data_IF_615372740495
#
_entry.id   IF_615372740495
#
_cell.length_a   1.000
_cell.length_b   1.000
_cell.length_c   1.000
_cell.angle_alpha   90.00
_cell.angle_beta   90.00
_cell.angle_gamma   90.00
#
_symmetry.space_group_name_H-M   'P 1'
#
loop_
_entity.id
_entity.type
_entity.pdbx_description
1 polymer ?
#
# COMPACT_ATOMS: atom_id res chain seq x y z
N UNK A 1 19.01 -9.26 7.01
CA UNK A 1 18.33 -9.53 8.75
C UNK A 1 17.25 -8.10 8.20
N UNK A 2 16.41 -8.17 9.19
CA UNK A 2 15.27 -7.11 8.74
C UNK A 2 16.02 -6.61 10.55
N UNK A 3 15.81 -5.08 9.86
CA UNK A 3 16.04 -4.34 10.80
C UNK A 3 14.58 -4.29 12.04
N UNK A 4 15.37 -4.27 13.30
CA UNK A 4 14.27 -3.97 14.40
C UNK A 4 12.70 -2.97 13.86
N UNK A 5 11.83 -3.56 13.86
CA UNK A 5 11.13 -2.28 14.17
C UNK A 5 10.77 -1.05 14.66
N UNK A 6 10.49 -0.03 13.93
CA UNK A 6 10.83 1.09 15.02
C UNK A 6 9.45 1.06 15.74
N UNK A 7 9.39 1.58 17.29
CA UNK A 7 8.66 1.70 18.01
C UNK A 7 7.57 1.99 17.70
N UNK A 8 7.67 3.28 16.66
CA UNK A 8 6.43 4.07 16.72
C UNK A 8 5.60 3.71 15.39
N UNK A 9 6.07 2.72 14.67
CA UNK A 9 5.08 2.11 13.81
C UNK A 9 4.35 0.98 14.97
N UNK A 10 5.64 0.33 15.36
CA UNK A 10 4.60 -0.85 16.44
C UNK A 10 3.28 -0.28 16.95
N UNK A 11 3.46 0.92 17.83
CA UNK A 11 2.21 1.40 18.10
C UNK A 11 1.04 1.78 17.35
N UNK A 12 1.51 2.50 16.41
CA UNK A 12 0.25 2.72 15.40
C UNK A 12 -0.14 1.76 14.64
N UNK A 13 0.53 0.53 14.38
CA UNK A 13 0.05 -0.83 13.96
C UNK A 13 -0.90 -1.50 15.36
N UNK A 14 -0.66 -1.53 15.98
CA UNK A 14 -1.55 -1.50 17.43
C UNK A 14 -2.63 -1.19 17.75
N UNK A 15 -2.40 0.17 17.41
CA UNK A 15 -4.09 0.98 17.35
C UNK A 15 -4.57 0.62 16.33
N UNK A 16 -4.36 0.86 15.32
CA UNK A 16 -4.51 -0.15 13.73
C UNK A 16 -5.83 -1.21 14.23
N UNK A 17 -5.06 -2.21 14.85
CA UNK A 17 -5.54 -3.27 15.22
C UNK A 17 -4.80 -4.49 14.35
N UNK A 18 -3.70 -4.25 13.61
CA UNK A 18 -2.85 -4.89 12.76
C UNK A 18 -1.85 -5.57 13.65
N UNK A 19 -1.31 -7.09 13.64
CA UNK A 19 -0.59 -7.43 13.63
C UNK A 19 1.06 -7.25 13.14
N UNK A 20 1.96 -6.69 13.24
CA UNK A 20 3.26 -6.07 11.89
C UNK A 20 3.81 -7.51 11.62
N UNK A 21 3.58 -8.68 11.98
CA UNK A 21 3.86 -10.01 11.12
C UNK A 21 2.73 -10.31 10.10
N UNK A 22 1.78 -10.13 10.11
CA UNK A 22 0.68 -10.28 9.23
C UNK A 22 0.66 -9.17 7.84
N UNK A 23 1.17 -7.81 8.44
CA UNK A 23 0.32 -6.65 7.69
C UNK A 23 1.90 -6.46 6.96
N UNK A 24 2.95 -5.99 7.26
CA UNK A 24 4.72 -5.80 7.28
C UNK A 24 5.07 -7.10 6.76
N UNK A 25 6.22 -7.02 5.61
CA UNK A 25 7.58 -7.48 5.04
C UNK A 25 8.81 -7.09 5.33
N UNK A 26 9.62 -7.33 5.29
CA UNK A 26 11.20 -7.11 5.11
C UNK A 26 11.84 -7.15 3.59
N UNK A 27 11.87 -6.12 2.93
CA UNK A 27 12.13 -6.10 1.82
C UNK A 27 13.60 -5.61 1.87
N UNK A 28 14.60 -6.41 1.63
CA UNK A 28 16.11 -5.83 2.00
C UNK A 28 16.10 -4.94 2.93
N UNK A 29 15.86 -4.94 3.87
CA UNK A 29 15.96 -3.82 5.18
C UNK A 29 15.23 -2.87 5.30
N UNK A 30 14.01 -3.08 3.87
CA UNK A 30 12.75 -1.73 4.00
C UNK A 30 12.00 -2.54 4.55
N UNK A 31 10.95 -1.99 5.38
CA UNK A 31 9.69 -2.33 5.58
C UNK A 31 8.63 -1.93 4.85
N UNK A 32 7.54 -2.82 4.00
CA UNK A 32 6.72 -2.78 3.34
C UNK A 32 5.52 -3.52 3.88
N UNK A 33 4.81 -2.78 3.33
CA UNK A 33 3.06 -2.63 4.00
C UNK A 33 2.46 -3.13 2.74
N UNK A 34 1.56 -4.19 2.81
CA UNK A 34 0.68 -4.79 1.94
C UNK A 34 -0.18 -3.41 1.39
N UNK A 35 -0.26 -2.85 0.15
CA UNK A 35 -1.97 -2.18 -0.11
C UNK A 35 -3.14 -2.54 0.63
N UNK A 36 -3.04 -3.76 0.84
CA UNK A 36 -4.72 -4.53 1.31
C UNK A 36 -4.72 -3.62 2.79
N UNK A 37 -3.97 -4.20 3.42
CA UNK A 37 -4.05 -3.40 4.89
C UNK A 37 -3.87 -1.75 5.07
N UNK A 38 -3.44 -0.81 4.02
CA UNK A 38 -3.28 0.43 3.80
C UNK A 38 -4.34 0.81 3.39
N UNK A 39 -5.21 0.28 2.64
CA UNK A 39 -7.23 0.27 2.16
C UNK A 39 -7.95 0.18 3.23
N UNK A 40 -7.48 -0.88 4.24
CA UNK A 40 -8.47 -0.94 5.54
C UNK A 40 -7.80 -0.31 6.31
N UNK A 41 -6.44 0.52 6.74
CA UNK A 41 -6.32 1.72 7.37
C UNK A 41 -7.13 2.75 7.19
N UNK A 42 -6.95 3.13 6.20
CA UNK A 42 -7.64 4.02 5.21
C UNK A 42 -9.09 4.25 5.65
N UNK A 43 -9.87 3.28 5.35
CA UNK A 43 -11.62 2.96 5.43
C UNK A 43 -11.47 3.06 7.37
N UNK A 44 -10.98 2.31 8.32
CA UNK A 44 -10.96 2.16 9.85
C UNK A 44 -10.50 3.76 10.39
N UNK A 45 -9.80 5.20 9.81
CA UNK A 45 -9.33 6.01 10.12
C UNK A 45 -10.44 7.15 9.44
N UNK A 46 -11.43 6.73 8.52
CA UNK A 46 -12.35 7.51 8.03
C UNK A 46 -11.75 8.90 7.03
N UNK A 47 -10.30 8.35 6.55
CA UNK A 47 -9.99 8.93 5.33
C UNK A 47 -10.43 8.71 3.76
N UNK A 48 -11.08 11.06 3.91
CA UNK A 48 -11.32 10.66 2.81
C UNK A 48 -10.15 11.28 1.70
N UNK A 49 -10.70 10.99 0.17
CA UNK A 49 -9.33 11.50 -0.59
C UNK A 49 -10.26 11.76 -2.04
N UNK A 50 -9.51 12.71 -2.68
CA UNK A 50 -10.13 13.16 -3.93
C UNK A 50 -8.87 12.65 -4.67
N UNK A 51 -9.22 12.40 -6.23
CA UNK A 51 -7.86 12.21 -7.05
C UNK A 51 -8.05 12.81 -8.01
N UNK A 52 -6.78 13.70 -8.76
CA UNK A 52 -7.22 14.70 -9.89
C UNK A 52 -5.70 13.72 -10.59
N UNK A 53 -5.89 13.74 -11.98
CA UNK A 53 -5.14 13.11 -13.15
C UNK A 53 -3.94 14.85 -13.31
N UNK A 54 -2.92 14.47 -13.21
CA UNK A 54 -1.92 15.61 -13.75
C UNK A 54 -1.85 15.63 -14.81
N UNK A 55 -1.14 14.17 -15.63
CA UNK A 55 -0.63 13.89 -16.99
C UNK A 55 -0.72 12.86 -17.21
N UNK A 56 -1.43 12.52 -18.35
CA UNK A 56 -1.54 11.24 -19.00
C UNK A 56 -1.32 11.23 -20.66
N UNK A 57 -0.62 10.22 -20.75
CA UNK A 57 0.16 9.71 -21.95
C UNK A 57 0.10 8.08 -22.17
N UNK A 58 -1.06 7.89 -22.81
CA UNK A 58 -1.22 6.98 -23.07
C UNK A 58 -0.56 5.75 -23.93
N UNK A 59 0.17 6.93 -24.99
CA UNK A 59 1.27 6.42 -25.69
C UNK A 59 1.85 6.02 -25.39
N UNK A 60 2.57 6.13 -24.36
CA UNK A 60 3.43 6.55 -23.91
C UNK A 60 3.78 5.63 -22.33
N UNK A 61 2.40 5.29 -22.14
CA UNK A 61 2.16 4.75 -20.78
C UNK A 61 2.38 5.06 -19.72
N UNK A 62 2.61 6.26 -19.68
CA UNK A 62 2.87 7.53 -18.24
C UNK A 62 1.75 8.12 -17.90
N UNK A 63 1.58 7.85 -16.54
CA UNK A 63 0.54 8.48 -15.84
C UNK A 63 0.99 8.93 -14.73
N UNK A 64 0.04 10.28 -13.85
CA UNK A 64 0.50 10.83 -13.24
C UNK A 64 -1.00 11.20 -12.39
N UNK A 65 -1.15 10.78 -11.29
CA UNK A 65 -2.12 11.08 -10.53
C UNK A 65 -1.82 12.00 -9.09
N UNK A 66 -3.01 13.18 -8.84
CA UNK A 66 -2.38 13.50 -7.51
C UNK A 66 -3.67 13.22 -6.04
N UNK A 67 -3.61 13.33 -5.09
CA UNK A 67 -4.05 12.49 -3.99
C UNK A 67 -4.04 13.77 -3.45
N UNK A 68 -5.14 14.25 -3.16
CA UNK A 68 -5.64 15.24 -2.11
C UNK A 68 -6.27 14.41 -0.68
N UNK A 69 -5.64 13.77 0.32
CA UNK A 69 -6.34 13.43 1.31
C UNK A 69 -6.73 13.91 3.02
N UNK A 70 -7.68 13.26 3.34
CA UNK A 70 -7.83 14.38 4.81
C UNK A 70 -8.26 13.55 5.93
N UNK A 71 -8.08 14.15 6.88
CA UNK A 71 -8.56 12.94 8.29
C UNK A 71 -8.37 14.12 8.87
N UNK A 72 -9.81 14.28 9.70
CA UNK A 72 -9.71 15.02 11.09
C UNK A 72 -8.79 16.32 11.14
N UNK A 73 -9.29 17.33 10.09
CA UNK A 73 -8.50 18.56 9.64
C UNK A 73 -6.95 18.32 9.02
N UNK A 74 -6.72 17.68 9.17
CA UNK A 74 -5.10 17.43 8.39
C UNK A 74 -4.97 17.11 7.05
N UNK A 75 -4.98 17.41 6.37
CA UNK A 75 -4.45 17.24 5.15
C UNK A 75 -3.48 16.85 4.24
N UNK A 76 -2.87 16.19 3.46
CA UNK A 76 -1.89 16.23 2.75
C UNK A 76 -2.82 15.81 1.44
N UNK A 77 -0.92 16.25 0.56
CA UNK A 77 -0.97 16.02 -1.03
C UNK A 77 -0.05 14.71 -1.37
N UNK A 78 -0.46 13.62 -2.40
CA UNK A 78 0.62 12.92 -2.69
C UNK A 78 0.57 13.34 -4.11
N UNK A 79 1.39 12.46 -4.94
CA UNK A 79 1.54 12.19 -6.29
C UNK A 79 1.61 10.54 -6.39
N UNK A 80 1.04 9.91 -7.63
CA UNK A 80 1.59 8.83 -7.86
C UNK A 80 1.58 8.69 -9.33
N UNK A 81 2.93 8.24 -9.89
CA UNK A 81 3.20 8.01 -10.80
C UNK A 81 3.42 6.02 -11.56
N UNK A 82 2.93 6.21 -12.99
CA UNK A 82 3.42 4.97 -13.66
C UNK A 82 3.73 5.52 -14.44
N UNK A 83 4.99 4.59 -15.09
CA UNK A 83 5.32 4.26 -16.30
C UNK A 83 6.12 2.96 -16.80
N UNK A 84 6.27 2.95 -17.82
CA UNK A 84 6.83 1.53 -18.65
C UNK A 84 8.58 1.54 -17.90
N UNK A 85 8.84 2.23 -17.03
CA UNK A 85 10.31 2.50 -16.31
C UNK A 85 10.13 2.28 -15.03
N UNK A 86 9.14 2.03 -14.45
CA UNK A 86 8.34 1.84 -12.71
C UNK A 86 7.56 1.20 -12.38
N UNK A 87 6.85 0.31 -13.75
CA UNK A 87 5.59 -0.55 -13.54
C UNK A 87 6.02 -1.49 -14.47
N UNK A 88 5.76 -2.77 -14.07
CA UNK A 88 5.13 -3.81 -15.24
C UNK A 88 3.89 -3.91 -15.78
N UNK A 89 3.35 -3.44 -14.85
CA UNK A 89 1.81 -3.88 -15.23
C UNK A 89 1.09 -3.13 -15.98
N UNK A 90 0.09 -3.77 -16.85
CA UNK A 90 -0.76 -3.41 -18.35
C UNK A 90 -1.83 -1.99 -17.33
N UNK A 91 -1.80 -1.92 -16.31
CA UNK A 91 -3.04 -0.68 -15.97
C UNK A 91 -1.91 0.18 -14.97
N UNK A 92 -1.44 1.26 -15.63
CA UNK A 92 -1.13 2.49 -15.48
C UNK A 92 -1.43 3.23 -14.43
N UNK A 93 -3.09 3.47 -14.93
CA UNK A 93 -4.03 4.29 -13.81
C UNK A 93 -3.96 4.09 -12.75
N UNK A 94 -4.52 2.32 -12.87
CA UNK A 94 -4.48 1.73 -10.94
C UNK A 94 -3.36 1.80 -10.80
N UNK A 95 -2.08 1.76 -11.28
CA UNK A 95 -1.04 1.68 -10.72
C UNK A 95 -0.95 3.18 -9.56
N UNK A 96 -0.99 3.70 -10.64
CA UNK A 96 -0.69 5.71 -10.25
C UNK A 96 -1.47 5.97 -9.10
N UNK A 97 -2.96 5.63 -9.52
CA UNK A 97 -3.87 5.94 -8.19
C UNK A 97 -3.51 4.59 -6.50
N UNK A 98 -3.26 3.93 -6.91
CA UNK A 98 -2.77 3.06 -5.67
C UNK A 98 -1.69 4.14 -5.40
N UNK A 99 -0.38 3.86 -6.05
CA UNK A 99 0.34 4.67 -5.17
C UNK A 99 0.28 5.92 -4.73
N UNK A 100 -0.54 7.01 -5.27
CA UNK A 100 -0.77 8.11 -4.50
C UNK A 100 -1.65 8.43 -3.66
N UNK A 101 -2.43 6.80 -3.66
CA UNK A 101 -3.59 6.80 -2.07
C UNK A 101 -2.72 6.38 -1.12
N UNK A 102 -2.06 4.95 -1.38
CA UNK A 102 -1.05 4.37 -0.08
C UNK A 102 -0.36 5.70 0.41
N UNK A 103 0.33 6.32 -0.20
CA UNK A 103 1.42 7.50 0.00
C UNK A 103 0.54 8.53 0.62
N UNK A 104 -1.05 8.97 0.62
CA UNK A 104 -1.73 10.02 1.49
C UNK A 104 -1.66 8.83 2.61
N UNK A 105 -2.36 7.63 2.66
CA UNK A 105 -2.61 7.09 3.95
C UNK A 105 -1.55 7.15 4.76
N UNK A 106 -0.40 6.54 4.21
CA UNK A 106 0.91 6.25 5.57
C UNK A 106 1.14 7.53 5.94
N UNK A 107 1.21 8.76 4.96
CA UNK A 107 1.48 10.19 5.79
C UNK A 107 0.28 10.70 6.91
N UNK A 108 -1.26 10.24 6.60
CA UNK A 108 -1.80 10.49 7.38
C UNK A 108 -1.98 9.75 8.48
N UNK A 109 -1.22 8.47 8.75
CA UNK A 109 -0.85 7.76 9.61
C UNK A 109 -0.19 7.91 10.65
N UNK A 110 1.06 8.77 9.95
CA UNK A 110 2.54 8.53 10.45
C UNK A 110 3.30 7.83 10.24
N UNK A 111 2.87 7.26 9.42
CA UNK A 111 3.81 6.15 8.73
C UNK A 111 5.00 6.27 7.84
N UNK A 112 4.72 7.25 7.18
CA UNK A 112 5.45 7.28 6.08
C UNK A 112 7.01 7.64 6.56
N UNK A 113 7.86 7.43 5.74
CA UNK A 113 9.40 7.49 6.17
C UNK A 113 9.94 6.20 6.78
N UNK A 114 8.63 5.06 7.35
CA UNK A 114 9.14 4.60 8.18
C UNK A 114 8.67 3.24 6.96
N UNK A 115 7.97 2.67 6.77
CA UNK A 115 7.14 1.94 5.78
C UNK A 115 6.48 2.28 4.34
N UNK A 116 7.02 1.37 3.17
CA UNK A 116 6.60 1.82 2.42
C UNK A 116 5.15 0.96 1.59
N UNK A 117 4.62 1.54 0.86
CA UNK A 117 3.33 0.65 -0.23
C UNK A 117 4.18 -0.61 -1.13
N UNK A 118 3.60 -1.74 -0.91
CA UNK A 118 3.55 -2.81 -1.84
C UNK A 118 3.93 -2.68 -3.27
N UNK A 119 2.92 -1.69 -3.66
CA UNK A 119 3.00 -0.95 -4.79
C UNK A 119 4.13 0.05 -5.39
N UNK A 120 5.29 0.61 -4.17
CA UNK A 120 6.13 0.76 -4.62
C UNK A 120 7.32 0.02 -5.10
N UNK A 121 7.07 -1.51 -5.00
CA UNK A 121 8.02 -2.12 -5.00
C UNK A 121 8.40 -2.50 -6.64
N UNK A 122 7.31 -1.95 -7.20
CA UNK A 122 7.70 -2.19 -8.98
C UNK A 122 8.43 -1.43 -9.41
N UNK A 123 9.01 -0.51 -8.23
CA UNK A 123 9.51 0.66 -9.20
C UNK A 123 11.78 0.18 -9.92
N UNK A 124 11.69 -0.99 -9.24
CA UNK A 124 12.85 -1.85 -8.91
C UNK A 124 13.27 -2.45 -10.14
N UNK A 125 13.43 -2.13 -11.18
CA UNK A 125 14.19 -3.30 -12.21
C UNK A 125 15.15 -4.35 -12.47
N UNK A 126 14.96 -4.71 -11.10
CA UNK A 126 15.98 -5.89 -10.62
C UNK A 126 15.07 -7.16 -10.49
N UNK A 127 13.95 -6.85 -9.61
CA UNK A 127 12.88 -7.41 -9.87
C UNK A 127 12.53 -8.92 -11.09
N UNK A 128 13.45 -8.72 -11.64
CA UNK A 128 13.11 -9.51 -13.13
C UNK A 128 13.07 -11.18 -12.54
N UNK A 129 13.91 -11.76 -11.40
CA UNK A 129 14.04 -13.17 -10.60
C UNK A 129 12.80 -13.16 -10.24
N UNK A 130 12.10 -12.80 -10.41
CA UNK A 130 9.99 -12.69 -9.43
C UNK A 130 9.02 -13.62 -10.12
N UNK A 131 10.12 -14.71 -10.49
CA UNK A 131 8.56 -15.98 -10.69
C UNK A 131 8.88 -16.71 -8.97
N UNK A 132 9.53 -16.48 -8.65
CA UNK A 132 9.50 -16.83 -7.21
C UNK A 132 8.16 -15.93 -6.15
N UNK A 133 8.31 -14.83 -6.78
CA UNK A 133 7.55 -13.69 -6.05
C UNK A 133 5.95 -14.13 -6.38
N UNK A 134 6.07 -14.70 -7.35
CA UNK A 134 4.59 -15.10 -8.07
C UNK A 134 3.85 -16.60 -7.19
N UNK A 135 5.00 -17.03 -6.16
CA UNK A 135 4.58 -18.26 -5.92
C UNK A 135 3.81 -17.56 -4.07
N UNK A 136 4.83 -16.36 -3.80
CA UNK A 136 4.53 -15.85 -2.70
C UNK A 136 3.74 -14.87 -2.49
N UNK A 137 2.78 -14.38 -3.83
CA UNK A 137 1.59 -13.57 -4.33
C UNK A 137 0.66 -14.49 -3.88
N UNK A 138 0.52 -16.04 -4.36
CA UNK A 138 -0.57 -16.61 -3.97
C UNK A 138 -0.57 -17.21 -2.72
N UNK A 139 -0.01 -16.80 -1.56
CA UNK A 139 0.55 -17.57 -0.61
C UNK A 139 0.03 -16.28 0.42
N UNK A 140 0.20 -14.51 0.07
CA UNK A 140 -0.46 -13.52 0.26
C UNK A 140 -1.99 -13.87 0.24
N UNK A 141 -2.47 -13.94 -0.89
CA UNK A 141 -3.94 -13.95 -1.30
C UNK A 141 -4.48 -14.88 -0.41
N UNK A 142 -4.29 -15.93 0.05
CA UNK A 142 -4.93 -17.03 0.58
C UNK A 142 -4.79 -16.40 2.03
N UNK A 143 -3.75 -16.28 2.51
CA UNK A 143 -3.67 -15.05 3.82
C UNK A 143 -4.58 -14.45 4.10
N UNK A 144 -4.79 -13.12 2.95
CA UNK A 144 -6.26 -12.01 3.27
C UNK A 144 -7.05 -12.96 2.75
N UNK A 145 -7.53 -14.01 2.08
CA UNK A 145 -9.04 -14.80 1.79
C UNK A 145 -9.44 -15.11 3.12
N UNK A 146 -8.50 -15.93 4.03
CA UNK A 146 -8.44 -16.43 5.06
C UNK A 146 -8.80 -15.75 6.27
N UNK A 147 -8.61 -14.18 6.15
CA UNK A 147 -9.18 -13.31 7.12
C UNK A 147 -10.08 -12.59 6.89
N UNK A 148 -10.54 -12.28 5.58
CA UNK A 148 -11.38 -12.11 5.33
C UNK A 148 -12.81 -12.77 5.90
N UNK A 149 -12.68 -13.97 5.43
CA UNK A 149 -13.29 -15.14 5.93
C UNK A 149 -13.38 -15.32 7.35
N UNK A 150 -12.61 -15.11 8.08
CA UNK A 150 -12.38 -15.20 9.63
C UNK A 150 -13.57 -13.73 10.16
N UNK A 151 -13.26 -12.78 9.72
CA UNK A 151 -13.87 -11.37 9.85
C UNK A 151 -15.14 -11.61 8.85
N UNK A 152 -15.96 -12.13 8.22
CA UNK A 152 -16.82 -11.81 7.91
C UNK A 152 -18.09 -13.38 8.40
N UNK A 153 -16.89 -14.17 9.39
CA UNK A 153 -17.70 -15.52 10.20
C UNK A 153 -17.87 -14.64 11.43
N UNK A 154 -17.14 -13.59 11.89
CA UNK A 154 -16.96 -12.77 13.44
C UNK A 154 -18.62 -11.97 13.59
N UNK A 155 -18.72 -11.61 12.12
CA UNK A 155 -19.84 -10.80 11.82
C UNK A 155 -21.10 -11.32 11.71
N UNK A 156 -21.09 -12.56 11.27
CA UNK A 156 -22.54 -13.56 11.10
C UNK A 156 -22.68 -14.35 12.82
N UNK A 157 -21.44 -14.36 13.30
CA UNK A 157 -22.01 -14.89 15.02
C UNK A 157 -22.42 -13.78 15.86
N UNK A 158 -22.41 -12.51 15.55
CA UNK A 158 -22.86 -11.72 16.51
C UNK A 158 -24.38 -11.35 15.91
#
# INVERSE_FOLDING_TARGET
MAKPLDKRVSEILKKLGFDPKQCLWDCHGTWVMYHRFIEIAGAKNSIAYDLTEIETNSKDGIVCIKCTAKRNGDSVITYGEASPKNTKNAYPYAMAEKRAVDRAILKLLGLHGFVYSEDEMDLSPTNTNNNKVGASDEEVLETFQNEIDKSENAKVLK
#
